data_IF_389301928525
#
_entry.id   IF_389301928525
#
_cell.length_a   1.000
_cell.length_b   1.000
_cell.length_c   1.000
_cell.angle_alpha   90.00
_cell.angle_beta   90.00
_cell.angle_gamma   90.00
#
_symmetry.space_group_name_H-M   'P 1'
#
loop_
_entity.id
_entity.type
_entity.pdbx_description
1 polymer ?
#
# COMPACT_ATOMS: atom_id res chain seq x y z
N UNK A 1 -0.70 71.69 -18.67
CA UNK A 1 -2.12 71.06 -17.89
C UNK A 1 -1.36 69.46 -18.16
N UNK A 2 -0.74 68.74 -17.34
CA UNK A 2 -0.26 67.26 -17.81
C UNK A 2 -1.24 66.48 -16.29
N UNK A 3 -2.10 65.61 -16.85
CA UNK A 3 -2.27 64.38 -16.57
C UNK A 3 -0.92 63.13 -16.26
N UNK A 4 -1.34 62.82 -14.90
CA UNK A 4 -0.46 61.38 -14.96
C UNK A 4 -1.62 59.96 -14.78
N UNK A 5 -1.36 59.27 -15.64
CA UNK A 5 -2.07 58.35 -15.96
C UNK A 5 -0.95 57.24 -14.83
N UNK A 6 -1.97 56.76 -14.23
CA UNK A 6 -1.39 55.43 -13.33
C UNK A 6 -2.04 54.35 -13.83
N UNK A 7 -0.22 53.45 -14.25
CA UNK A 7 -0.71 51.90 -14.47
C UNK A 7 -1.74 51.04 -13.32
N UNK A 8 -2.59 50.61 -13.70
CA UNK A 8 -3.51 49.30 -12.66
C UNK A 8 -2.41 48.44 -13.16
N UNK A 9 -1.28 48.06 -11.59
CA UNK A 9 -0.75 46.45 -11.65
C UNK A 9 -1.88 45.59 -11.36
N UNK A 10 -2.49 45.03 -12.07
CA UNK A 10 -3.21 43.97 -11.91
C UNK A 10 -2.06 42.74 -11.07
N UNK A 11 -2.12 42.60 -9.88
CA UNK A 11 -1.19 41.62 -9.40
C UNK A 11 -2.79 40.11 -10.02
N UNK A 12 -2.29 39.20 -10.68
CA UNK A 12 -2.09 38.04 -10.97
C UNK A 12 -1.76 37.43 -9.64
N UNK A 13 -3.04 37.27 -8.65
CA UNK A 13 -2.65 36.52 -7.72
C UNK A 13 -2.89 34.75 -7.67
N UNK A 14 -1.62 34.22 -8.87
CA UNK A 14 -1.82 32.96 -8.62
C UNK A 14 -1.92 32.45 -7.08
N UNK A 15 -3.23 32.33 -7.07
CA UNK A 15 -3.37 31.08 -6.01
C UNK A 15 -2.86 29.70 -6.32
N UNK A 16 -1.28 29.60 -5.99
CA UNK A 16 -0.47 28.72 -5.92
C UNK A 16 -1.97 27.46 -4.60
N UNK A 17 -2.19 26.64 -5.55
CA UNK A 17 -3.12 25.43 -5.23
C UNK A 17 -1.89 24.50 -4.08
N UNK A 18 -1.50 24.60 -3.32
CA UNK A 18 -0.70 24.25 -2.74
C UNK A 18 -0.97 22.28 -2.99
N UNK A 19 0.49 22.26 -4.16
CA UNK A 19 0.32 21.38 -5.11
C UNK A 19 0.04 19.88 -4.53
N UNK A 20 -0.72 19.09 -4.20
CA UNK A 20 -1.37 18.05 -3.94
C UNK A 20 -1.20 17.17 -5.66
N UNK A 21 -0.21 16.24 -5.07
CA UNK A 21 0.01 15.61 -6.39
C UNK A 21 -1.07 14.93 -6.65
N UNK A 22 -1.50 14.82 -7.98
CA UNK A 22 -2.37 13.37 -8.47
C UNK A 22 -2.77 12.67 -8.45
N UNK A 23 -4.08 12.20 -7.53
CA UNK A 23 -4.67 10.49 -7.53
C UNK A 23 -3.69 9.99 -8.47
N UNK A 24 -3.62 8.88 -7.70
CA UNK A 24 -3.40 7.84 -8.76
C UNK A 24 -4.32 6.34 -8.70
N UNK A 25 -4.38 5.82 -9.48
CA UNK A 25 -5.36 4.21 -9.26
C UNK A 25 -4.44 3.52 -8.13
N UNK A 26 -5.56 2.32 -7.69
CA UNK A 26 -5.13 1.49 -6.73
C UNK A 26 -4.25 0.53 -7.37
N UNK A 27 -4.34 0.36 -8.85
CA UNK A 27 -3.35 -0.26 -9.67
C UNK A 27 -1.90 -0.30 -10.20
N UNK A 28 -1.73 1.36 -9.78
CA UNK A 28 -0.59 1.91 -10.51
C UNK A 28 1.02 1.39 -9.17
N UNK A 29 0.75 1.36 -8.13
CA UNK A 29 2.19 0.85 -7.87
C UNK A 29 1.96 -0.81 -7.56
N UNK A 30 1.49 -1.33 -8.11
CA UNK A 30 1.50 -3.00 -8.62
C UNK A 30 2.66 -3.14 -9.91
N UNK A 31 2.75 -1.83 -10.79
CA UNK A 31 3.35 -2.05 -11.86
C UNK A 31 5.08 -1.07 -11.28
N UNK A 32 4.86 -1.23 -10.57
CA UNK A 32 6.51 -0.23 -9.64
C UNK A 32 7.22 -1.29 -8.89
N UNK A 33 6.23 -2.57 -8.10
CA UNK A 33 6.95 -3.63 -7.88
C UNK A 33 8.10 -4.21 -8.45
N UNK A 34 9.47 -4.17 -8.21
CA UNK A 34 10.68 -4.76 -8.40
C UNK A 34 10.13 -6.33 -9.12
N UNK A 35 10.55 -6.16 -10.42
CA UNK A 35 10.72 -8.15 -10.94
C UNK A 35 8.88 -7.99 -10.94
N UNK A 36 7.93 -7.75 -11.54
CA UNK A 36 6.84 -7.74 -11.62
C UNK A 36 6.48 -8.69 -12.95
N UNK A 37 5.95 -9.71 -13.37
CA UNK A 37 5.82 -10.21 -14.76
C UNK A 37 4.04 -9.95 -14.94
N UNK A 38 2.95 -10.36 -13.86
CA UNK A 38 1.64 -10.44 -14.40
C UNK A 38 1.17 -10.38 -13.01
N UNK A 39 -0.30 -8.92 -13.48
CA UNK A 39 -1.14 -8.53 -12.30
C UNK A 39 -2.02 -9.56 -12.49
N UNK A 40 -2.85 -9.88 -12.37
CA UNK A 40 -4.30 -10.07 -12.63
C UNK A 40 -5.51 -9.73 -11.48
N UNK A 41 -6.08 -8.85 -11.92
CA UNK A 41 -7.50 -8.32 -11.23
C UNK A 41 -8.56 -9.52 -11.45
N UNK A 42 -9.02 -9.75 -9.62
CA UNK A 42 -9.84 -10.52 -9.76
C UNK A 42 -10.96 -9.08 -8.93
N UNK A 43 -12.81 -9.30 -9.57
CA UNK A 43 -13.81 -9.27 -8.48
C UNK A 43 -14.41 -10.24 -7.93
N UNK A 44 -14.28 -9.87 -6.48
CA UNK A 44 -14.55 -11.22 -5.38
C UNK A 44 -15.87 -10.30 -5.02
N UNK A 45 -17.04 -10.23 -6.20
CA UNK A 45 -18.29 -9.81 -5.32
C UNK A 45 -18.06 -8.55 -4.50
N UNK A 46 -19.03 -8.00 -3.86
CA UNK A 46 -19.00 -6.87 -3.20
C UNK A 46 -17.97 -6.51 -2.00
N UNK A 47 -16.91 -6.96 -1.61
CA UNK A 47 -15.65 -7.13 -1.18
C UNK A 47 -14.59 -6.69 -1.70
N UNK A 48 -13.99 -6.47 -0.53
CA UNK A 48 -12.78 -5.60 -0.70
C UNK A 48 -11.39 -6.21 -1.99
N UNK A 49 -10.85 -5.50 -2.90
CA UNK A 49 -10.30 -5.22 -4.23
C UNK A 49 -9.33 -6.60 -3.79
N UNK A 50 -9.42 -7.65 -4.84
CA UNK A 50 -8.52 -8.77 -4.50
C UNK A 50 -7.79 -8.91 -5.97
N UNK A 51 -6.18 -8.62 -5.64
CA UNK A 51 -5.47 -8.52 -6.51
C UNK A 51 -4.63 -9.95 -6.71
N UNK A 52 -3.69 -10.11 -7.46
CA UNK A 52 -2.61 -11.15 -7.77
C UNK A 52 -1.48 -10.63 -8.40
N UNK A 53 -0.45 -10.46 -7.76
CA UNK A 53 0.98 -10.17 -8.77
C UNK A 53 1.84 -11.28 -8.68
N UNK A 54 2.55 -11.79 -9.72
CA UNK A 54 3.41 -12.38 -10.24
C UNK A 54 4.75 -11.40 -10.38
N UNK A 55 5.64 -12.11 -9.56
CA UNK A 55 7.09 -11.50 -9.82
C UNK A 55 7.81 -12.32 -9.79
N UNK A 56 9.01 -11.89 -10.12
CA UNK A 56 10.50 -12.44 -9.97
C UNK A 56 11.50 -12.04 -9.04
N UNK A 57 11.55 -12.76 -7.99
CA UNK A 57 13.04 -12.30 -6.78
C UNK A 57 13.40 -14.01 -6.85
N UNK A 58 14.83 -13.46 -7.16
CA UNK A 58 15.82 -14.34 -6.54
C UNK A 58 16.09 -15.42 -7.96
N UNK A 59 15.54 -15.54 -8.59
CA UNK A 59 15.24 -16.20 -10.24
C UNK A 59 14.05 -16.80 -10.02
N UNK A 60 13.43 -16.69 -8.69
CA UNK A 60 12.11 -17.79 -8.16
C UNK A 60 10.96 -16.58 -8.75
N UNK A 61 9.57 -17.74 -9.24
CA UNK A 61 8.73 -16.76 -9.63
C UNK A 61 7.67 -17.03 -8.57
N UNK A 62 7.09 -15.74 -7.53
CA UNK A 62 6.08 -15.70 -6.56
C UNK A 62 5.16 -15.15 -6.89
N UNK A 63 4.07 -15.20 -5.94
CA UNK A 63 2.82 -15.55 -6.53
C UNK A 63 2.49 -14.35 -5.15
N UNK A 64 1.94 -13.27 -5.26
CA UNK A 64 1.46 -12.71 -4.26
C UNK A 64 0.12 -11.84 -4.44
N UNK A 65 -0.86 -12.17 -3.35
CA UNK A 65 -2.23 -12.27 -3.24
C UNK A 65 -2.39 -10.64 -2.18
N UNK A 66 -3.00 -9.89 -2.18
CA UNK A 66 -3.17 -8.63 -1.45
C UNK A 66 -5.02 -8.05 -1.63
N UNK A 67 -4.79 -7.27 -0.99
CA UNK A 67 -6.49 -6.70 -0.66
C UNK A 67 -6.31 -5.23 -0.34
N UNK A 68 -6.39 -4.28 -0.96
CA UNK A 68 -6.48 -2.91 -0.57
C UNK A 68 -7.73 -2.11 -0.38
N UNK A 69 -7.91 -1.51 0.62
CA UNK A 69 -9.02 -0.91 1.50
C UNK A 69 -9.27 0.58 2.05
N UNK A 70 -9.97 1.35 2.70
CA UNK A 70 -10.38 2.09 2.94
C UNK A 70 -10.77 1.93 4.71
N UNK A 71 -9.51 2.06 5.88
CA UNK A 71 -10.28 2.03 7.15
C UNK A 71 -10.20 3.34 7.64
N UNK A 72 -11.90 3.92 8.13
CA UNK A 72 -12.32 5.29 7.89
C UNK A 72 -13.61 5.03 8.66
N UNK A 73 -14.21 6.41 9.12
CA UNK A 73 -15.19 6.27 10.35
C UNK A 73 -15.98 6.32 8.99
N UNK A 74 -15.37 6.98 7.94
CA UNK A 74 -16.25 7.44 6.84
C UNK A 74 -16.37 6.97 5.46
N UNK A 75 -17.06 5.72 5.16
CA UNK A 75 -17.32 5.13 4.18
C UNK A 75 -17.42 5.85 2.86
N UNK A 76 -17.81 7.14 2.72
CA UNK A 76 -18.04 7.57 1.57
C UNK A 76 -16.47 7.99 0.68
N UNK A 77 -14.98 7.95 1.56
CA UNK A 77 -14.26 8.15 1.13
C UNK A 77 -13.84 7.15 0.01
N UNK A 78 -13.22 7.43 -1.16
CA UNK A 78 -13.11 6.82 -2.48
C UNK A 78 -11.38 6.89 -2.26
N UNK A 79 -10.99 6.45 -0.92
CA UNK A 79 -9.38 6.28 -0.73
C UNK A 79 -8.77 5.23 -0.24
N UNK A 80 -7.18 4.72 -0.76
CA UNK A 80 -6.67 4.11 0.04
C UNK A 80 -5.56 4.05 0.41
N UNK A 81 -6.44 3.89 2.31
CA UNK A 81 -5.18 4.16 3.52
C UNK A 81 -4.59 2.53 3.96
N UNK A 82 -5.43 1.20 3.70
CA UNK A 82 -4.34 -0.07 4.30
C UNK A 82 -4.17 -0.84 3.11
N UNK A 83 -3.50 -1.61 3.01
CA UNK A 83 -3.13 -2.97 2.53
C UNK A 83 -2.60 -4.07 3.20
N UNK A 84 -3.55 -5.40 2.49
CA UNK A 84 -3.19 -6.54 3.65
C UNK A 84 -2.42 -7.79 2.21
N UNK A 85 -1.67 -8.17 2.48
CA UNK A 85 -0.87 -8.78 1.63
C UNK A 85 -0.40 -10.34 2.03
N UNK A 86 -0.10 -11.29 1.23
CA UNK A 86 -0.26 -12.56 1.66
C UNK A 86 0.88 -13.38 0.11
N UNK A 87 1.12 -14.62 1.09
CA UNK A 87 1.45 -15.73 0.16
C UNK A 87 0.79 -17.16 0.48
N UNK A 88 0.13 -18.08 0.02
CA UNK A 88 -0.45 -18.93 0.12
C UNK A 88 0.42 -20.08 0.99
N UNK A 89 1.49 -20.01 1.20
CA UNK A 89 2.34 -20.59 2.40
C UNK A 89 1.99 -20.34 3.90
N UNK A 90 2.05 -21.31 4.89
CA UNK A 90 1.74 -20.63 6.20
C UNK A 90 3.17 -20.67 6.65
N UNK A 91 4.29 -20.92 6.64
CA UNK A 91 5.57 -20.42 6.63
C UNK A 91 6.26 -20.33 5.45
N UNK A 92 6.91 -19.01 4.99
CA UNK A 92 7.30 -18.24 3.75
C UNK A 92 8.63 -18.40 3.58
N UNK A 93 9.12 -18.56 2.58
CA UNK A 93 10.12 -18.90 2.04
C UNK A 93 11.19 -16.84 2.00
N UNK A 94 12.39 -17.19 2.44
CA UNK A 94 13.37 -15.67 2.44
C UNK A 94 12.52 -15.08 0.98
N UNK A 95 12.43 -15.74 -0.18
CA UNK A 95 12.00 -15.08 -1.27
C UNK A 95 10.78 -14.64 -1.62
N UNK A 96 9.83 -15.68 -0.78
CA UNK A 96 8.25 -15.02 -0.32
C UNK A 96 8.38 -13.88 0.45
N UNK A 97 8.62 -13.60 1.42
CA UNK A 97 9.11 -12.56 2.44
C UNK A 97 9.67 -11.26 1.61
N UNK A 98 10.39 -11.41 0.79
CA UNK A 98 10.98 -10.18 -0.01
C UNK A 98 10.19 -9.91 -0.77
N UNK A 99 9.48 -10.81 -1.24
CA UNK A 99 8.19 -10.49 -2.80
C UNK A 99 7.08 -10.01 -1.72
N UNK A 100 6.68 -9.59 -0.30
CA UNK A 100 5.83 -9.15 0.51
C UNK A 100 6.24 -7.41 0.86
N UNK A 101 7.62 -7.43 0.99
CA UNK A 101 8.09 -6.60 1.58
C UNK A 101 8.07 -5.65 0.29
N UNK A 102 8.56 -6.32 -1.05
CA UNK A 102 8.38 -5.40 -2.08
C UNK A 102 7.11 -4.59 -2.83
N UNK A 103 6.25 -5.57 -2.28
CA UNK A 103 4.95 -4.85 -2.61
C UNK A 103 4.50 -4.17 -2.41
N UNK A 104 4.74 -4.43 -0.17
CA UNK A 104 4.55 -2.88 0.58
C UNK A 104 4.89 -2.16 0.19
N UNK A 105 6.09 -1.82 -0.23
CA UNK A 105 6.91 -0.50 -0.21
C UNK A 105 6.52 -0.31 -1.03
N UNK A 106 6.04 -0.65 -2.53
CA UNK A 106 5.54 0.03 -3.89
C UNK A 106 4.26 0.82 -3.36
N UNK A 107 3.28 -0.08 -2.62
CA UNK A 107 1.73 0.66 -2.34
C UNK A 107 2.37 1.94 -1.25
N UNK A 108 3.04 1.67 0.10
CA UNK A 108 3.81 2.39 0.84
C UNK A 108 3.83 3.99 0.19
N UNK A 109 5.09 3.86 -0.97
CA UNK A 109 5.66 5.23 -1.58
C UNK A 109 4.81 5.51 -2.14
N UNK A 110 3.70 4.47 -3.16
CA UNK A 110 3.01 5.17 -4.15
C UNK A 110 1.71 6.19 -3.34
N UNK A 111 1.52 5.14 -2.78
CA UNK A 111 -0.01 5.52 -1.98
C UNK A 111 -0.10 6.80 -0.73
N UNK A 112 1.16 6.80 0.10
CA UNK A 112 1.00 7.56 1.18
C UNK A 112 1.76 8.36 0.71
N UNK A 113 1.65 9.62 0.34
CA UNK A 113 2.15 10.75 0.10
C UNK A 113 2.91 11.46 0.71
N UNK A 114 3.28 11.24 1.97
CA UNK A 114 3.94 11.51 2.97
C UNK A 114 5.24 10.35 3.67
N UNK A 115 5.40 9.17 2.82
CA UNK A 115 6.00 7.96 2.95
C UNK A 115 7.50 8.55 3.06
N UNK A 116 7.96 8.63 4.71
CA UNK A 116 9.22 9.02 4.78
C UNK A 116 10.54 7.78 4.66
N UNK A 117 11.61 8.12 4.56
CA UNK A 117 12.82 6.96 3.94
C UNK A 117 12.89 5.98 4.88
N UNK A 118 12.69 6.42 6.43
CA UNK A 118 12.65 5.28 7.77
C UNK A 118 11.43 4.54 7.84
N UNK A 119 10.22 4.75 7.29
CA UNK A 119 8.74 3.99 6.99
C UNK A 119 9.29 2.78 5.83
N UNK A 120 9.80 3.43 5.22
CA UNK A 120 10.39 2.25 3.89
C UNK A 120 11.36 1.28 4.41
N UNK A 121 12.24 1.60 5.15
CA UNK A 121 13.28 0.96 5.51
C UNK A 121 12.60 0.14 6.88
N UNK A 122 11.54 0.36 7.53
CA UNK A 122 11.42 -0.31 8.64
C UNK A 122 10.95 -1.94 7.52
N UNK A 123 10.01 -1.65 6.46
CA UNK A 123 9.82 -2.98 5.83
C UNK A 123 11.17 -3.92 5.37
N UNK A 124 12.15 -3.48 5.26
CA UNK A 124 13.52 -4.07 5.69
C UNK A 124 13.70 -4.59 6.74
N UNK A 125 13.69 -4.17 7.99
CA UNK A 125 14.15 -4.62 8.71
C UNK A 125 12.66 -6.16 9.56
N UNK A 126 11.73 -5.91 8.35
CA UNK A 126 10.67 -7.38 8.58
C UNK A 126 11.48 -8.81 8.47
N UNK A 127 12.50 -8.46 8.07
CA UNK A 127 13.31 -9.50 7.61
C UNK A 127 13.66 -10.71 9.05
N UNK A 128 13.39 -10.13 10.57
CA UNK A 128 13.13 -11.38 11.04
C UNK A 128 11.49 -11.18 11.28
N UNK A 129 10.82 -12.09 10.50
CA UNK A 129 9.67 -12.88 10.81
C UNK A 129 9.73 -13.81 11.77
N UNK A 130 9.80 -13.36 13.03
CA UNK A 130 9.29 -13.94 14.22
C UNK A 130 8.35 -15.41 14.27
N UNK A 131 8.33 -16.54 14.76
CA UNK A 131 7.52 -17.44 14.50
C UNK A 131 6.70 -17.15 15.93
N UNK A 132 5.72 -17.26 16.02
CA UNK A 132 4.50 -17.67 17.08
C UNK A 132 3.88 -16.28 17.42
N UNK A 133 3.64 -15.64 16.34
CA UNK A 133 2.54 -14.51 16.32
C UNK A 133 2.17 -13.92 14.88
N UNK A 134 0.97 -12.86 15.60
CA UNK A 134 0.83 -11.84 14.79
C UNK A 134 1.82 -10.88 15.85
N UNK A 135 2.75 -10.04 14.57
CA UNK A 135 3.03 -8.97 15.19
C UNK A 135 2.64 -7.60 14.63
N UNK A 136 2.89 -6.50 15.52
CA UNK A 136 2.83 -5.27 14.53
C UNK A 136 3.44 -3.96 15.03
N UNK A 137 4.15 -3.01 14.37
CA UNK A 137 5.01 -1.95 14.78
C UNK A 137 4.38 -0.48 14.03
N UNK A 138 3.94 0.63 14.43
CA UNK A 138 3.91 1.80 14.40
C UNK A 138 4.75 2.61 14.37
N UNK A 139 5.26 3.44 13.28
CA UNK A 139 6.16 4.43 12.83
C UNK A 139 5.83 5.68 12.00
N UNK A 140 5.78 6.79 12.87
CA UNK A 140 5.45 8.48 12.08
C UNK A 140 4.33 8.04 11.62
N UNK A 141 2.75 7.09 12.55
CA UNK A 141 1.82 7.21 11.91
C UNK A 141 1.56 6.01 11.04
N UNK A 142 2.30 5.39 10.13
CA UNK A 142 2.51 4.28 9.18
C UNK A 142 2.22 3.05 10.38
N UNK A 143 1.61 2.08 10.80
CA UNK A 143 1.98 0.86 11.32
C UNK A 143 1.71 0.09 9.82
N UNK A 144 2.68 -1.44 10.48
CA UNK A 144 3.03 -2.68 9.58
C UNK A 144 2.87 -3.65 10.45
N UNK A 145 1.73 -4.28 10.19
CA UNK A 145 1.35 -5.81 10.86
C UNK A 145 2.16 -6.55 10.24
N UNK A 146 2.45 -8.35 10.51
CA UNK A 146 3.55 -9.03 9.89
C UNK A 146 3.26 -10.58 11.13
N UNK A 147 2.96 -11.77 10.23
CA UNK A 147 2.88 -12.81 10.67
C UNK A 147 3.88 -13.95 9.86
N UNK A 148 4.37 -14.83 10.34
CA UNK A 148 4.87 -16.09 9.74
C UNK A 148 4.47 -17.49 10.43
N UNK A 149 3.59 -18.04 9.98
CA UNK A 149 2.77 -19.17 10.51
C UNK A 149 1.30 -19.02 10.54
N UNK A 150 0.79 -19.00 11.82
CA UNK A 150 -0.91 -19.45 11.99
C UNK A 150 -1.45 -18.07 12.53
N UNK A 151 -0.70 -17.49 12.21
CA UNK A 151 -1.28 -15.86 13.23
C UNK A 151 -1.59 -15.00 11.99
N UNK A 152 -1.79 -14.89 10.38
CA UNK A 152 -2.24 -14.28 9.32
C UNK A 152 -3.13 -15.41 8.73
N UNK A 153 -4.67 -15.45 9.29
CA UNK A 153 -5.48 -16.16 8.78
C UNK A 153 -6.41 -15.48 8.09
N UNK A 154 -7.56 -16.02 7.04
CA UNK A 154 -8.95 -15.32 6.30
C UNK A 154 -9.66 -16.27 6.79
N UNK A 155 -10.99 -16.21 6.88
CA UNK A 155 -12.10 -17.50 6.83
C UNK A 155 -11.98 -17.07 5.36
N UNK A 156 -12.10 -18.14 4.89
CA UNK A 156 -12.41 -18.78 3.76
C UNK A 156 -13.76 -18.91 3.06
N UNK A 157 -14.76 -19.26 2.31
CA UNK A 157 -16.32 -19.44 1.95
C UNK A 157 -16.48 -20.66 2.36
N UNK A 158 -15.88 -21.47 2.63
CA UNK A 158 -16.08 -22.52 3.32
C UNK A 158 -15.70 -22.65 5.11
N UNK A 159 -15.21 -21.78 5.89
CA UNK A 159 -15.37 -21.51 7.20
C UNK A 159 -13.99 -22.32 8.23
N UNK A 160 -12.94 -22.65 7.23
CA UNK A 160 -11.79 -23.13 7.30
C UNK A 160 -10.79 -21.91 7.35
N UNK A 161 -10.37 -21.43 8.67
CA UNK A 161 -9.35 -20.34 8.57
C UNK A 161 -8.04 -21.03 8.01
N UNK A 162 -7.67 -20.56 6.80
CA UNK A 162 -6.24 -20.85 6.12
C UNK A 162 -5.42 -20.04 7.10
N UNK A 163 -4.50 -20.42 6.98
CA UNK A 163 -2.84 -20.05 7.80
C UNK A 163 -2.42 -19.57 6.64
N UNK A 164 -1.47 -18.20 6.79
CA UNK A 164 -0.54 -18.04 5.60
C UNK A 164 0.19 -17.55 6.05
N UNK A 165 1.80 -16.97 5.57
CA UNK A 165 2.85 -15.58 5.91
C UNK A 165 1.73 -14.27 5.05
N UNK A 166 1.65 -13.18 6.03
CA UNK A 166 1.46 -12.02 5.14
C UNK A 166 1.61 -10.39 5.89
N UNK A 167 1.82 -9.67 5.34
CA UNK A 167 1.87 -8.17 5.83
C UNK A 167 0.49 -7.30 5.99
N UNK A 168 0.48 -6.57 6.59
CA UNK A 168 -0.07 -5.30 6.53
C UNK A 168 0.16 -3.97 6.23
N UNK A 169 -0.23 -3.21 5.77
CA UNK A 169 0.22 -1.71 6.19
C UNK A 169 -1.27 -0.84 6.48
N UNK A 170 -1.01 0.02 7.37
CA UNK A 170 -2.47 0.84 7.41
C UNK A 170 -1.35 2.30 7.69
N UNK A 171 -2.18 3.47 6.87
CA UNK A 171 -1.36 5.28 6.87
C UNK A 171 -2.71 6.17 7.08
N UNK A 172 -2.28 7.07 7.74
CA UNK A 172 -3.50 8.41 8.07
C UNK A 172 -3.98 8.45 6.23
N UNK A 173 -5.28 8.67 6.75
CA UNK A 173 -6.42 9.07 5.73
C UNK A 173 -5.63 10.10 4.43
N UNK A 174 -5.23 11.01 5.28
CA UNK A 174 -5.13 12.24 4.76
C UNK A 174 -3.58 12.33 3.98
N UNK A 175 -2.78 11.45 4.19
CA UNK A 175 -1.58 11.04 3.20
C UNK A 175 -2.17 9.98 2.30
N UNK A 176 -3.22 9.69 1.90
CA UNK A 176 -3.64 8.89 0.90
C UNK A 176 -3.71 9.09 -0.81
N UNK A 177 -3.01 8.66 -1.43
CA UNK A 177 -3.01 9.94 -2.98
C UNK A 177 -3.85 8.58 -3.63
N UNK A 178 -3.53 7.16 -3.43
CA UNK A 178 -4.46 6.04 -4.22
C UNK A 178 -6.17 5.83 -4.40
N UNK A 179 -6.86 5.97 -4.96
CA UNK A 179 -7.96 6.13 -5.09
C UNK A 179 -8.70 4.82 -5.50
N UNK A 180 -10.21 4.33 -5.38
CA UNK A 180 -10.73 3.31 -5.62
C UNK A 180 -10.73 2.79 -6.84
#
# INVERSE_FOLDING_TARGET
>A
MTRPLLPALLALTTTAAAGGLEPISRQQPLHWVPGVLTVTSGHLGTQPFTETITLKVNGQRIQVYLITGNHSDDPSLSVINTLMAWVTTPTATPAQKQALTEVARAYLHGCNVQATPTQLALLNTLDRWEDGGWHEKTLEGVTVGWADGNSFGFRDEAERLKHRTGLSLQWPIQASRCQF
#
